data_IF_492421395460
#
_entry.id   IF_492421395460
#
_cell.length_a   1.000
_cell.length_b   1.000
_cell.length_c   1.000
_cell.angle_alpha   90.00
_cell.angle_beta   90.00
_cell.angle_gamma   90.00
#
_symmetry.space_group_name_H-M   'P 1'
#
loop_
_entity.id
_entity.type
_entity.pdbx_description
1 polymer ?
#
# COMPACT_ATOMS: atom_id res chain seq x y z
N UNK A 1 -7.40 1.48 13.39
CA UNK A 1 -8.33 0.49 13.13
C UNK A 1 -6.85 -0.61 12.61
N UNK A 2 -7.42 -1.62 12.32
CA UNK A 2 -7.47 -2.84 12.45
C UNK A 2 -6.76 -3.37 10.83
N UNK A 3 -5.50 -3.47 10.21
CA UNK A 3 -5.33 -3.66 9.24
C UNK A 3 -4.62 -4.84 8.95
N UNK A 4 -5.50 -6.05 8.20
CA UNK A 4 -4.78 -7.48 8.35
C UNK A 4 -4.96 -8.20 6.88
N UNK A 5 -3.86 -9.02 6.46
CA UNK A 5 -4.09 -9.92 5.54
C UNK A 5 -4.50 -10.96 5.61
N UNK A 6 -5.06 -11.44 7.13
CA UNK A 6 -6.52 -12.73 7.42
C UNK A 6 -7.63 -12.02 6.63
N UNK A 7 -8.24 -12.83 6.86
CA UNK A 7 -9.53 -13.03 6.50
C UNK A 7 -10.95 -12.58 7.52
N UNK A 8 -10.16 -12.87 8.92
CA UNK A 8 -11.09 -12.95 9.69
C UNK A 8 -9.89 -12.09 11.25
N UNK A 9 -10.55 -11.78 12.18
CA UNK A 9 -9.87 -10.83 13.08
C UNK A 9 -9.99 -11.76 14.28
N UNK A 10 -9.40 -12.44 15.21
CA UNK A 10 -9.35 -13.45 16.41
C UNK A 10 -10.10 -11.84 17.38
N UNK A 11 -10.95 -12.51 18.42
CA UNK A 11 -11.43 -12.11 19.22
C UNK A 11 -12.46 -10.90 18.89
N UNK A 12 -12.86 -10.99 17.30
CA UNK A 12 -13.74 -9.92 16.77
C UNK A 12 -14.54 -10.36 15.81
N UNK A 13 -15.95 -10.02 16.16
CA UNK A 13 -16.90 -10.30 14.68
C UNK A 13 -17.08 -9.55 13.98
N UNK A 14 -16.94 -10.11 12.58
CA UNK A 14 -17.19 -9.25 11.47
C UNK A 14 -18.98 -9.01 11.31
N UNK A 15 -19.26 -7.49 11.73
CA UNK A 15 -20.57 -7.48 12.01
C UNK A 15 -21.54 -7.30 10.44
N UNK A 16 -20.45 -6.39 9.36
CA UNK A 16 -20.80 -5.86 8.47
C UNK A 16 -20.01 -5.63 7.12
N UNK A 17 -20.00 -6.02 6.18
CA UNK A 17 -18.96 -5.62 5.39
C UNK A 17 -19.28 -4.98 4.28
N UNK A 18 -18.33 -3.51 4.29
CA UNK A 18 -19.03 -2.69 3.61
C UNK A 18 -18.43 -2.19 2.12
N UNK A 19 -17.21 -3.22 1.76
CA UNK A 19 -16.92 -3.68 0.86
C UNK A 19 -15.49 -3.79 0.25
N UNK A 20 -15.40 -3.18 -1.11
CA UNK A 20 -13.63 -3.20 -1.47
C UNK A 20 -13.22 -1.76 -1.06
N UNK A 21 -11.86 -1.71 -0.76
CA UNK A 21 -11.20 -0.55 -0.08
C UNK A 21 -9.48 -0.49 -0.80
N UNK A 22 -8.68 0.42 -1.22
CA UNK A 22 -8.05 0.61 -2.09
C UNK A 22 -7.21 1.95 -1.35
N UNK A 23 -6.33 1.60 -1.72
CA UNK A 23 -5.43 3.06 -1.82
C UNK A 23 -3.93 2.69 -2.69
N UNK A 24 -3.34 4.20 -3.57
CA UNK A 24 -2.64 3.51 -4.60
C UNK A 24 -1.61 4.73 -4.27
N UNK A 25 -0.51 4.63 -4.96
CA UNK A 25 0.42 5.75 -5.13
C UNK A 25 1.34 5.99 -6.32
N UNK A 26 1.53 6.43 -7.03
CA UNK A 26 2.50 6.54 -8.20
C UNK A 26 3.53 7.12 -8.12
N UNK A 27 4.70 7.18 -8.29
CA UNK A 27 5.95 7.82 -8.24
C UNK A 27 6.09 7.76 -9.73
N UNK A 28 6.44 9.30 -10.56
CA UNK A 28 6.60 9.70 -11.65
C UNK A 28 8.29 9.47 -12.37
N UNK A 29 8.23 9.75 -13.49
CA UNK A 29 9.78 9.65 -13.88
C UNK A 29 10.90 10.19 -13.15
N UNK A 30 10.39 11.24 -12.84
CA UNK A 30 11.57 11.89 -12.11
C UNK A 30 12.37 11.07 -10.94
N UNK A 31 11.50 10.61 -9.76
CA UNK A 31 11.77 9.67 -9.24
C UNK A 31 12.17 8.60 -9.46
N UNK A 32 12.31 8.32 -10.07
CA UNK A 32 12.50 6.74 -10.83
C UNK A 32 13.86 6.96 -11.50
N UNK A 33 13.86 7.72 -12.15
CA UNK A 33 15.57 8.32 -12.21
C UNK A 33 16.31 8.88 -11.30
N UNK A 34 15.62 9.15 -10.02
CA UNK A 34 16.58 9.67 -8.74
C UNK A 34 16.83 8.57 -8.07
N UNK A 35 16.30 7.67 -8.47
CA UNK A 35 16.15 6.27 -7.89
C UNK A 35 18.30 5.59 -8.41
N UNK A 36 17.43 5.27 -9.80
CA UNK A 36 18.80 5.09 -10.47
C UNK A 36 19.66 5.89 -10.59
N UNK A 37 19.71 7.17 -10.68
CA UNK A 37 21.07 7.68 -9.72
C UNK A 37 21.32 7.56 -8.90
N UNK A 38 20.65 6.71 -8.06
CA UNK A 38 21.23 6.69 -6.63
C UNK A 38 22.22 5.48 -6.43
N UNK A 39 22.16 4.75 -7.51
CA UNK A 39 23.45 3.62 -7.91
C UNK A 39 24.44 3.87 -6.32
N UNK A 40 25.04 5.11 -5.79
CA UNK A 40 26.01 4.97 -5.20
C UNK A 40 25.30 4.35 -3.51
N UNK A 41 24.43 4.15 -3.52
CA UNK A 41 23.82 4.08 -1.76
C UNK A 41 23.54 2.47 -1.83
N UNK A 42 24.15 1.50 -2.65
CA UNK A 42 24.07 0.13 -2.64
C UNK A 42 24.94 -0.31 -1.47
N UNK A 43 24.23 -0.68 -0.52
CA UNK A 43 25.08 -1.59 0.35
C UNK A 43 24.99 -2.75 0.57
N UNK A 44 26.02 -3.78 0.46
CA UNK A 44 25.69 -5.37 0.65
C UNK A 44 24.75 -5.76 -0.33
N UNK A 45 24.79 -5.23 -1.36
CA UNK A 45 23.96 -5.23 -2.45
C UNK A 45 22.12 -4.81 -2.76
N UNK A 46 22.10 -3.77 -1.49
CA UNK A 46 20.78 -3.47 -1.56
C UNK A 46 21.10 -1.75 -1.70
N UNK A 47 20.06 -1.35 -2.12
CA UNK A 47 19.77 -0.19 -2.15
C UNK A 47 18.89 0.40 -1.14
N UNK A 48 19.60 1.40 0.05
CA UNK A 48 18.71 2.02 0.90
C UNK A 48 17.94 3.14 0.12
N UNK A 49 18.03 3.67 -0.88
CA UNK A 49 16.64 4.60 -1.34
C UNK A 49 15.69 3.96 -1.89
N UNK A 50 16.30 3.38 -2.67
CA UNK A 50 14.99 2.32 -2.99
C UNK A 50 13.79 1.40 -1.94
N UNK A 51 15.15 1.24 -1.19
CA UNK A 51 14.12 0.49 -0.15
C UNK A 51 12.92 0.86 0.79
N UNK A 52 13.44 2.64 0.79
CA UNK A 52 13.02 3.74 1.61
C UNK A 52 11.63 3.78 1.02
N UNK A 53 11.55 4.47 -0.23
CA UNK A 53 10.80 4.49 -1.00
C UNK A 53 9.92 3.74 -1.17
N UNK A 54 10.04 2.70 -1.02
CA UNK A 54 9.13 1.40 -1.02
C UNK A 54 8.35 1.93 0.24
N UNK A 55 8.90 2.01 1.05
CA UNK A 55 8.29 1.39 2.36
C UNK A 55 7.31 2.69 2.82
N UNK A 56 7.75 3.98 2.37
CA UNK A 56 6.98 5.05 2.40
C UNK A 56 5.87 4.97 1.45
N UNK A 57 6.23 4.59 0.50
CA UNK A 57 4.93 4.47 -1.01
C UNK A 57 3.51 3.60 -0.21
N UNK A 58 4.34 2.14 0.41
CA UNK A 58 3.54 0.94 1.19
C UNK A 58 2.51 2.49 2.42
N UNK A 59 3.29 2.81 2.95
CA UNK A 59 2.65 3.61 4.00
C UNK A 59 1.69 4.62 3.68
N UNK A 60 1.92 5.85 2.59
CA UNK A 60 1.27 6.50 2.13
C UNK A 60 -0.12 5.62 1.63
N UNK A 61 -0.09 4.52 0.83
CA UNK A 61 -1.65 3.81 0.26
C UNK A 61 -1.88 3.24 1.33
N UNK A 62 -1.69 2.90 1.89
CA UNK A 62 -2.00 2.72 3.44
C UNK A 62 -2.84 3.18 4.26
N UNK A 63 -2.30 4.35 4.33
CA UNK A 63 -3.13 5.35 5.13
C UNK A 63 -4.52 6.39 3.99
N UNK A 64 -4.16 6.00 2.68
CA UNK A 64 -5.27 6.68 1.92
C UNK A 64 -6.34 5.23 1.80
N UNK A 65 -5.78 4.21 1.61
CA UNK A 65 -6.63 2.90 2.06
C UNK A 65 -7.56 3.24 3.21
N UNK A 66 -7.04 3.39 4.45
CA UNK A 66 -8.06 3.17 6.18
C UNK A 66 -8.55 4.63 5.68
N UNK A 67 -8.32 5.71 5.60
CA UNK A 67 -9.28 6.90 4.82
C UNK A 67 -10.33 6.66 4.28
N UNK A 68 -10.29 5.97 3.33
CA UNK A 68 -11.39 5.77 2.58
C UNK A 68 -12.09 4.84 2.99
N UNK A 69 -11.92 3.45 3.88
CA UNK A 69 -12.69 2.47 5.04
C UNK A 69 -13.40 3.76 6.04
N UNK A 70 -12.83 4.47 6.61
CA UNK A 70 -13.47 5.40 7.48
C UNK A 70 -14.53 5.98 7.11
N UNK A 71 -14.40 6.71 5.59
CA UNK A 71 -15.38 7.39 4.90
C UNK A 71 -16.49 6.30 4.56
N UNK A 72 -16.27 4.73 4.89
CA UNK A 72 -17.16 3.89 4.12
C UNK A 72 -18.04 3.24 5.78
N UNK A 73 -17.51 4.11 6.83
CA UNK A 73 -17.92 3.47 8.06
C UNK A 73 -17.62 2.17 8.92
N UNK A 74 -16.16 1.88 8.30
CA UNK A 74 -15.40 1.11 8.71
C UNK A 74 -15.15 1.10 9.55
N UNK A 75 -14.27 -0.07 10.74
CA UNK A 75 -13.38 0.05 11.39
C UNK A 75 -12.17 -0.77 11.40
N UNK A 76 -12.37 -1.59 10.77
CA UNK A 76 -11.35 -2.68 9.86
C UNK A 76 -11.37 -2.98 8.88
N UNK A 77 -9.93 -3.24 8.30
CA UNK A 77 -9.90 -4.26 6.61
C UNK A 77 -9.23 -4.80 6.83
N UNK A 78 -9.85 -6.33 6.52
CA UNK A 78 -9.30 -7.55 6.21
C UNK A 78 -9.05 -8.04 4.86
N UNK A 79 -8.22 -9.27 4.51
CA UNK A 79 -7.83 -9.33 3.00
C UNK A 79 -7.08 -8.88 2.50
N UNK A 80 -6.17 -8.30 3.27
CA UNK A 80 -5.45 -6.67 2.63
C UNK A 80 -4.18 -7.35 1.73
N UNK A 81 -3.74 -7.31 0.71
CA UNK A 81 -2.92 -7.51 0.03
C UNK A 81 -1.94 -6.04 -0.62
N UNK A 82 -1.08 -6.48 -1.54
CA UNK A 82 0.22 -5.05 -2.06
C UNK A 82 -0.07 -5.87 -3.19
N UNK A 83 0.52 -4.38 -3.79
CA UNK A 83 0.35 -4.77 -5.57
C UNK A 83 1.73 -3.72 -5.62
N UNK A 84 2.47 -4.11 -6.91
CA UNK A 84 3.46 -2.84 -7.08
C UNK A 84 3.97 -3.66 -8.95
N UNK A 85 4.35 -2.36 -9.11
CA UNK A 85 3.77 -2.50 -11.17
C UNK A 85 4.80 -1.33 -11.60
N UNK A 86 5.49 -1.77 -12.45
CA UNK A 86 5.91 -0.37 -13.12
C UNK A 86 5.05 -0.31 -14.75
N UNK A 87 4.47 1.38 -14.45
CA UNK A 87 3.69 1.33 -15.59
C UNK A 87 4.33 2.81 -16.39
N UNK A 88 3.38 3.09 -17.44
CA UNK A 88 3.68 4.26 -18.54
C UNK A 88 4.92 3.39 -19.49
N UNK A 89 5.43 4.92 -20.20
CA UNK A 89 5.87 4.63 -21.12
C UNK A 89 7.92 3.84 -20.99
N UNK A 90 7.85 2.78 -21.22
CA UNK A 90 9.06 2.18 -20.89
C UNK A 90 9.28 2.09 -19.51
N UNK A 91 8.02 1.54 -18.77
CA UNK A 91 7.98 1.60 -17.08
C UNK A 91 8.83 2.51 -16.28
N UNK A 92 8.24 3.79 -16.91
CA UNK A 92 9.10 5.03 -16.42
C UNK A 92 8.63 5.61 -15.15
N UNK A 93 7.24 4.68 -14.64
CA UNK A 93 6.79 5.24 -13.04
C UNK A 93 6.31 3.73 -12.45
N UNK A 94 6.27 3.95 -10.82
CA UNK A 94 6.22 2.83 -9.71
C UNK A 94 4.58 2.80 -9.51
N UNK A 95 3.84 1.85 -9.33
CA UNK A 95 2.63 1.78 -9.40
C UNK A 95 2.38 1.10 -7.73
N UNK A 96 2.33 1.75 -6.63
CA UNK A 96 2.43 0.38 -5.27
C UNK A 96 0.77 0.82 -4.90
N UNK A 97 0.08 -0.43 -4.88
CA UNK A 97 -1.40 -0.59 -4.69
C UNK A 97 -1.54 -1.45 -3.32
N UNK A 98 -2.60 -0.73 -2.49
CA UNK A 98 -2.91 -2.13 -1.23
C UNK A 98 -4.25 -1.76 -1.76
N UNK A 99 -4.74 -3.17 -1.38
CA UNK A 99 -6.54 -3.15 -1.37
C UNK A 99 -6.76 -4.18 -0.17
N UNK A 100 -8.14 -4.06 -0.03
CA UNK A 100 -8.88 -5.22 0.80
C UNK A 100 -10.50 -5.31 0.98
N UNK A 101 -10.70 -5.52 2.11
CA UNK A 101 -12.11 -5.84 2.66
C UNK A 101 -12.79 -4.75 3.73
N UNK A 102 -13.01 -3.79 3.61
CA UNK A 102 -13.86 -2.53 4.74
C UNK A 102 -15.04 -3.43 5.49
N UNK A 103 -14.55 -3.20 6.63
CA UNK A 103 -15.72 -4.39 7.69
C UNK A 103 -15.53 -3.79 8.54
N UNK A 104 -16.97 -3.91 9.37
CA UNK A 104 -17.30 -3.41 11.04
C UNK A 104 -17.04 -4.49 11.38
N UNK A 105 -16.12 -4.23 12.63
CA UNK A 105 -16.06 -5.65 13.83
C UNK A 105 -16.81 -4.67 15.06
N UNK A 106 -16.55 -6.08 15.68
CA UNK A 106 -16.95 -5.76 17.51
C UNK A 106 -16.17 -5.43 18.17
#
# INVERSE_FOLDING_TARGET
MIVTTTQSIQGHEIREYKGLVSGEVIFGLNFVKDIFASVRDFIGGRSNTYEKAMIDGREQAQREMEQRARAMGANAIVGVSYGYETVGPNGSMLLISISGTAVVIE
#
